data_IF_127570946142
#
_entry.id   IF_127570946142
#
_cell.length_a   1.000
_cell.length_b   1.000
_cell.length_c   1.000
_cell.angle_alpha   90.00
_cell.angle_beta   90.00
_cell.angle_gamma   90.00
#
_symmetry.space_group_name_H-M   'P 1'
#
loop_
_entity.id
_entity.type
_entity.pdbx_description
1 polymer ?
#
# COMPACT_ATOMS: atom_id res chain seq x y z
N UNK A 1 -18.30 -1.20 3.51
CA UNK A 1 -18.56 -0.54 2.78
C UNK A 1 -17.73 1.00 2.75
N UNK A 2 -17.08 1.23 1.44
CA UNK A 2 -15.75 2.22 1.46
C UNK A 2 -15.93 3.55 0.79
N UNK A 3 -15.85 4.69 1.48
CA UNK A 3 -16.01 6.16 0.76
C UNK A 3 -15.58 6.16 -0.19
N UNK A 4 -15.34 7.09 -1.15
CA UNK A 4 -15.04 7.43 -2.60
C UNK A 4 -13.85 8.01 -2.00
N UNK A 5 -13.34 8.70 -1.25
CA UNK A 5 -11.91 9.30 -1.08
C UNK A 5 -10.61 8.21 -0.24
N UNK A 6 -11.36 7.20 0.44
CA UNK A 6 -10.80 6.16 0.29
C UNK A 6 -10.36 5.26 -0.86
N UNK A 7 -11.18 5.11 -2.03
CA UNK A 7 -10.65 4.59 -3.05
C UNK A 7 -10.15 5.04 -3.84
N UNK A 8 -9.98 6.82 -3.50
CA UNK A 8 -9.11 7.52 -4.68
C UNK A 8 -7.52 7.31 -3.63
N UNK A 9 -7.49 7.50 -2.66
CA UNK A 9 -6.28 6.97 -1.95
C UNK A 9 -5.38 5.22 -1.87
N UNK A 10 -6.47 4.47 -2.22
CA UNK A 10 -5.54 3.13 -2.80
C UNK A 10 -5.80 3.33 -4.05
N UNK A 11 -5.85 4.26 -5.11
CA UNK A 11 -5.43 4.28 -6.40
C UNK A 11 -4.51 4.76 -6.29
N UNK A 12 -4.33 5.90 -5.37
CA UNK A 12 -2.99 6.46 -5.49
C UNK A 12 -1.95 5.23 -5.20
N UNK A 13 -2.35 4.28 -3.93
CA UNK A 13 -0.98 3.68 -3.62
C UNK A 13 -0.80 2.77 -4.47
N UNK A 14 -2.11 1.77 -5.65
CA UNK A 14 -1.80 1.23 -6.97
C UNK A 14 -1.08 1.86 -7.50
N UNK A 15 -0.97 2.96 -7.71
CA UNK A 15 -0.17 3.52 -8.87
C UNK A 15 1.23 3.96 -8.56
N UNK A 16 1.20 4.13 -7.71
CA UNK A 16 2.77 4.23 -6.59
C UNK A 16 3.32 2.94 -6.67
N UNK A 17 2.69 1.73 -5.97
CA UNK A 17 3.66 0.55 -6.12
C UNK A 17 3.67 0.14 -7.87
N UNK A 18 2.86 0.45 -8.28
CA UNK A 18 3.02 0.10 -9.84
C UNK A 18 4.67 0.76 -10.43
N UNK A 19 4.64 2.09 -10.38
CA UNK A 19 5.53 2.84 -10.45
C UNK A 19 6.88 2.39 -10.18
N UNK A 20 6.62 1.90 -8.55
CA UNK A 20 7.97 1.00 -7.76
C UNK A 20 8.49 -0.46 -8.63
N UNK A 21 7.62 -0.99 -9.06
CA UNK A 21 8.41 -2.01 -9.57
C UNK A 21 8.50 -1.95 -11.06
N UNK A 22 7.66 -0.59 -11.76
CA UNK A 22 8.40 -0.61 -13.05
C UNK A 22 9.81 -0.13 -12.79
N UNK A 23 10.02 0.73 -11.97
CA UNK A 23 11.13 1.61 -12.00
C UNK A 23 12.26 0.61 -11.71
N UNK A 24 12.02 -0.26 -10.36
CA UNK A 24 13.08 -1.19 -9.88
C UNK A 24 13.36 -2.07 -11.01
N UNK A 25 12.57 -2.48 -11.98
CA UNK A 25 12.83 -3.70 -13.38
C UNK A 25 13.79 -2.73 -14.16
N UNK A 26 13.14 -1.58 -14.65
CA UNK A 26 14.02 -0.53 -15.43
C UNK A 26 14.98 -0.61 -14.74
N UNK A 27 15.68 -0.82 -13.33
CA UNK A 27 16.79 0.05 -13.36
C UNK A 27 18.35 -0.98 -13.44
N UNK A 28 17.50 -2.51 -13.48
CA UNK A 28 18.13 -3.93 -13.61
C UNK A 28 18.67 -3.80 -15.35
N UNK A 29 18.22 -2.81 -16.19
CA UNK A 29 17.92 -2.92 -17.63
C UNK A 29 18.69 -1.69 -17.86
N UNK A 30 18.77 -0.61 -17.34
CA UNK A 30 19.16 0.85 -17.72
C UNK A 30 21.11 1.00 -16.94
N UNK A 31 20.66 0.08 -15.66
CA UNK A 31 22.35 0.37 -14.83
C UNK A 31 22.82 -1.15 -14.55
N UNK A 32 22.85 -2.11 -15.83
CA UNK A 32 23.13 -3.45 -15.21
C UNK A 32 24.13 -3.57 -14.42
N UNK A 33 25.41 -2.90 -14.52
CA UNK A 33 26.64 -2.79 -13.89
C UNK A 33 26.21 -2.79 -11.84
N UNK A 34 25.19 -2.78 -11.89
CA UNK A 34 24.63 -2.72 -10.37
C UNK A 34 24.48 -4.24 -10.04
N UNK A 35 25.59 -4.65 -9.42
CA UNK A 35 25.43 -6.60 -8.90
C UNK A 35 23.54 -6.31 -8.36
N UNK A 36 22.95 -7.01 -8.57
CA UNK A 36 21.54 -7.12 -7.97
C UNK A 36 21.66 -8.08 -6.68
N UNK A 37 22.70 -8.91 -6.66
CA UNK A 37 22.74 -10.14 -5.54
C UNK A 37 23.41 -9.19 -4.24
N UNK A 38 24.03 -8.49 -4.42
CA UNK A 38 25.17 -7.36 -3.15
C UNK A 38 25.22 -6.38 -3.11
N UNK A 39 25.03 -5.64 -4.47
CA UNK A 39 24.68 -4.27 -3.86
C UNK A 39 23.17 -3.69 -3.34
N UNK A 40 23.16 -2.79 -2.92
CA UNK A 40 21.88 -2.08 -2.01
C UNK A 40 20.72 -1.45 -3.62
N UNK A 41 19.70 -1.63 -3.47
CA UNK A 41 19.03 -0.57 -4.47
C UNK A 41 19.08 0.87 -4.47
N UNK A 42 19.45 0.77 -3.62
CA UNK A 42 19.76 2.57 -2.92
C UNK A 42 20.79 3.14 -3.75
N UNK A 43 22.38 2.18 -4.36
CA UNK A 43 23.49 2.29 -5.23
C UNK A 43 23.13 2.86 -6.40
N UNK A 44 21.81 2.61 -7.27
CA UNK A 44 21.14 3.17 -8.38
C UNK A 44 21.12 4.27 -8.33
N UNK A 45 21.28 5.39 -6.95
CA UNK A 45 21.29 6.62 -7.23
C UNK A 45 22.30 7.38 -7.76
N UNK A 46 23.51 6.62 -7.93
CA UNK A 46 24.94 7.39 -8.21
C UNK A 46 25.00 6.95 -9.63
N UNK A 47 24.23 5.91 -10.34
CA UNK A 47 24.38 5.99 -11.93
C UNK A 47 23.32 6.63 -12.82
N UNK A 48 23.58 6.33 -14.00
CA UNK A 48 22.33 6.90 -15.57
C UNK A 48 21.32 7.31 -14.87
N UNK A 49 20.45 6.63 -13.66
CA UNK A 49 19.10 7.24 -13.19
C UNK A 49 18.68 7.27 -12.00
N UNK A 50 19.85 7.97 -11.66
CA UNK A 50 19.82 8.35 -10.06
C UNK A 50 18.74 8.95 -9.29
N UNK A 51 18.03 10.13 -10.43
CA UNK A 51 16.98 10.92 -9.89
C UNK A 51 16.05 9.76 -9.51
N UNK A 52 15.78 8.78 -10.16
CA UNK A 52 14.50 7.87 -10.66
C UNK A 52 14.43 7.27 -8.88
N UNK A 53 15.68 7.16 -8.14
CA UNK A 53 15.81 6.08 -7.24
C UNK A 53 15.09 7.21 -5.86
N UNK A 54 15.48 8.71 -5.68
CA UNK A 54 14.67 9.61 -4.92
C UNK A 54 13.46 9.75 -5.49
N UNK A 55 12.49 9.73 -6.47
CA UNK A 55 11.41 9.57 -7.25
C UNK A 55 10.87 8.56 -7.03
N UNK A 56 11.65 7.33 -7.01
CA UNK A 56 10.40 6.44 -6.51
C UNK A 56 10.98 5.80 -5.12
N UNK A 57 11.37 6.62 -4.03
CA UNK A 57 11.14 6.47 -2.92
C UNK A 57 10.54 7.42 -2.18
N UNK A 58 10.22 8.43 -2.56
CA UNK A 58 9.02 9.60 -2.30
C UNK A 58 7.64 8.95 -2.58
N UNK A 59 7.26 8.44 -4.18
CA UNK A 59 6.69 7.48 -4.67
C UNK A 59 5.83 6.69 -3.20
N UNK A 60 7.02 5.62 -3.08
CA UNK A 60 6.67 4.75 -1.96
C UNK A 60 5.74 5.21 -1.22
N UNK A 61 6.32 6.30 -0.40
CA UNK A 61 6.30 6.92 0.74
C UNK A 61 5.07 7.69 0.82
N UNK A 62 4.43 8.39 -0.21
CA UNK A 62 3.09 8.49 -0.90
C UNK A 62 1.75 7.66 -0.75
N UNK A 63 1.95 6.58 -1.59
CA UNK A 63 1.57 5.26 -2.13
C UNK A 63 0.94 5.01 -0.18
N UNK A 64 2.27 4.69 0.44
CA UNK A 64 2.06 3.95 1.86
C UNK A 64 1.46 5.26 3.32
N UNK A 65 1.51 6.32 3.04
CA UNK A 65 1.03 7.16 3.92
C UNK A 65 -0.60 7.04 3.36
N UNK A 66 -0.71 6.90 1.97
CA UNK A 66 -2.21 7.62 1.07
C UNK A 66 -3.14 5.62 1.93
N UNK A 67 -2.10 4.89 1.83
CA UNK A 67 -2.98 3.30 2.34
C UNK A 67 -3.17 3.44 3.84
N UNK A 68 -2.19 4.12 4.35
CA UNK A 68 -2.41 4.21 6.10
C UNK A 68 -3.96 5.11 6.44
N UNK A 69 -4.01 6.44 5.48
CA UNK A 69 -5.28 6.97 6.00
C UNK A 69 -6.61 6.29 5.25
N UNK A 70 -6.44 5.38 4.21
CA UNK A 70 -7.24 4.59 3.69
C UNK A 70 -7.59 3.53 4.72
N UNK A 71 -6.56 2.55 5.66
CA UNK A 71 -7.26 1.70 6.60
C UNK A 71 -7.46 2.31 7.85
N UNK A 72 -7.15 3.29 8.21
CA UNK A 72 -7.44 4.12 9.30
C UNK A 72 -8.94 4.38 9.21
N UNK A 73 -9.39 5.35 8.37
CA UNK A 73 -10.70 5.11 8.23
C UNK A 73 -11.78 4.35 7.97
N UNK A 74 -11.04 2.74 7.11
CA UNK A 74 -11.95 1.35 7.36
C UNK A 74 -12.28 0.57 8.26
N UNK A 75 -11.38 0.76 9.33
CA UNK A 75 -11.05 -0.27 10.40
C UNK A 75 -10.94 0.55 11.78
N UNK A 76 -11.56 -0.27 12.84
CA UNK A 76 -11.63 0.33 13.92
C UNK A 76 -10.92 -0.13 15.55
N UNK A 77 -10.74 -1.06 14.80
CA UNK A 77 -9.77 -2.31 15.83
C UNK A 77 -8.28 -1.50 16.06
N UNK A 78 -7.85 -1.08 17.38
CA UNK A 78 -7.10 -0.82 17.99
C UNK A 78 -5.55 -1.87 16.82
N UNK A 79 -5.57 -2.70 17.27
CA UNK A 79 -4.53 -3.49 16.06
C UNK A 79 -3.63 -2.89 15.15
N UNK A 80 -4.91 -2.46 13.71
CA UNK A 80 -5.17 -2.33 12.84
C UNK A 80 -4.74 -0.27 12.61
N UNK A 81 -5.34 0.34 14.05
CA UNK A 81 -4.84 1.50 14.12
C UNK A 81 -3.40 1.72 14.34
N UNK A 82 -3.12 0.94 15.45
CA UNK A 82 -1.35 0.52 15.29
C UNK A 82 -0.98 0.23 14.10
N UNK A 83 -1.29 -0.31 13.48
CA UNK A 83 -0.64 -1.24 11.79
C UNK A 83 -0.50 0.12 10.72
N UNK A 84 -1.63 0.57 10.94
CA UNK A 84 -1.70 2.05 10.05
C UNK A 84 -1.13 3.28 10.70
N UNK A 85 -0.79 3.14 11.65
CA UNK A 85 0.40 4.63 12.44
C UNK A 85 1.47 4.05 12.00
N UNK A 86 1.86 2.82 11.96
CA UNK A 86 3.63 2.06 11.63
C UNK A 86 3.51 2.41 9.86
N UNK A 87 2.50 1.81 9.03
CA UNK A 87 2.41 2.51 7.71
C UNK A 87 2.32 3.87 7.42
N UNK A 88 2.65 4.68 8.09
CA UNK A 88 2.36 6.08 8.06
C UNK A 88 3.71 6.55 8.41
N UNK A 89 4.48 6.19 9.44
CA UNK A 89 5.86 6.19 9.77
C UNK A 89 6.91 5.76 8.55
N UNK A 90 6.61 4.49 8.06
CA UNK A 90 7.30 3.70 7.03
C UNK A 90 7.15 5.00 5.74
N UNK A 91 5.86 5.38 5.48
CA UNK A 91 5.77 6.25 4.36
C UNK A 91 6.32 7.54 4.62
N UNK A 92 6.36 8.17 5.73
CA UNK A 92 6.78 9.45 6.02
C UNK A 92 8.84 8.96 6.28
N UNK A 93 8.80 8.00 6.43
CA UNK A 93 10.49 7.48 6.70
C UNK A 93 11.18 7.70 5.04
N UNK A 94 10.05 7.00 4.42
CA UNK A 94 10.57 6.91 2.97
C UNK A 94 10.34 8.43 2.00
N UNK A 95 9.68 9.27 2.76
CA UNK A 95 9.57 10.61 2.19
C UNK A 95 11.03 11.31 2.41
N UNK A 96 10.80 11.02 3.43
CA UNK A 96 12.25 11.87 4.20
C UNK A 96 13.58 11.62 3.20
N UNK A 97 13.83 10.06 3.66
CA UNK A 97 14.47 9.30 2.70
C UNK A 97 15.25 9.67 1.15
N UNK A 98 14.13 10.39 0.23
CA UNK A 98 14.42 10.64 -1.11
C UNK A 98 15.15 11.86 -1.14
N UNK A 99 15.56 12.92 0.17
CA UNK A 99 16.17 13.84 0.07
C UNK A 99 17.24 13.84 0.70
N UNK A 100 17.93 12.44 1.26
CA UNK A 100 19.19 11.84 1.80
C UNK A 100 19.62 10.62 1.10
N UNK A 101 20.67 10.89 -0.26
CA UNK A 101 21.07 10.13 -0.99
C UNK A 101 21.85 9.37 -0.17
N UNK A 102 22.17 8.34 -0.76
CA UNK A 102 23.30 7.07 0.16
C UNK A 102 24.59 7.53 -0.60
N UNK A 103 25.17 7.33 0.56
CA UNK A 103 26.90 7.27 0.28
C UNK A 103 27.46 6.86 -0.71
N UNK A 104 28.75 7.39 -1.89
CA UNK A 104 28.80 6.98 -2.76
C UNK A 104 30.49 5.94 -2.17
N UNK A 105 30.87 6.80 -1.15
CA UNK A 105 32.37 6.16 -0.12
C UNK A 105 32.85 7.21 0.81
N UNK A 106 33.00 6.90 1.82
CA UNK A 106 32.99 8.23 3.06
C UNK A 106 31.87 7.81 3.75
N UNK A 107 31.90 8.26 5.00
CA UNK A 107 30.89 8.57 5.83
C UNK A 107 30.70 9.97 6.08
N UNK A 108 29.06 10.03 5.45
CA UNK A 108 28.15 11.93 5.87
C UNK A 108 27.16 11.87 6.10
N UNK A 109 26.86 12.95 6.82
CA UNK A 109 25.53 12.78 7.44
C UNK A 109 24.40 12.71 7.04
N UNK A 110 24.52 12.66 5.32
CA UNK A 110 23.29 12.52 4.56
C UNK A 110 23.52 11.28 4.40
N UNK A 111 24.34 10.16 4.29
CA UNK A 111 24.06 8.74 3.59
C UNK A 111 23.75 8.27 5.20
N UNK A 112 23.82 9.03 6.26
CA UNK A 112 23.31 8.39 8.14
C UNK A 112 22.45 8.79 8.27
N UNK A 113 21.62 9.66 7.16
CA UNK A 113 20.36 9.67 7.69
C UNK A 113 19.69 8.89 6.21
N UNK A 114 20.40 8.53 5.30
CA UNK A 114 19.65 7.56 4.65
C UNK A 114 19.62 6.02 5.23
N UNK A 115 20.42 6.07 5.66
CA UNK A 115 20.48 4.41 6.67
C UNK A 115 19.99 4.41 7.56
N UNK A 116 19.81 5.62 8.61
CA UNK A 116 18.86 5.57 9.38
C UNK A 116 17.08 5.11 9.36
N UNK A 117 16.79 6.70 8.21
CA UNK A 117 15.29 6.64 7.74
C UNK A 117 15.09 5.16 7.17
N UNK A 118 15.93 4.33 6.40
CA UNK A 118 16.33 3.01 5.78
C UNK A 118 15.64 1.74 6.73
N UNK A 119 16.54 2.05 7.75
CA UNK A 119 16.48 0.92 8.84
C UNK A 119 14.73 1.21 9.33
N UNK A 120 15.01 2.04 10.22
CA UNK A 120 13.24 2.76 10.25
C UNK A 120 12.16 2.20 9.47
N UNK A 121 12.04 2.28 8.48
CA UNK A 121 11.16 1.77 7.31
C UNK A 121 11.20 -0.08 7.08
N UNK A 122 12.63 -0.76 7.30
CA UNK A 122 12.51 -2.13 7.04
C UNK A 122 12.09 -2.62 8.56
N UNK A 123 11.72 -2.25 9.59
CA UNK A 123 11.55 -2.54 10.88
C UNK A 123 9.95 -2.66 11.25
N UNK A 124 9.54 -1.08 10.12
CA UNK A 124 8.31 -1.05 10.77
C UNK A 124 6.90 -1.99 10.10
N UNK A 125 7.34 -1.77 8.50
CA UNK A 125 6.22 -2.24 7.54
C UNK A 125 6.17 -3.49 7.91
N UNK A 126 6.92 -4.82 8.53
CA UNK A 126 6.66 -6.07 8.55
C UNK A 126 5.46 -6.16 9.48
N UNK A 127 5.65 -5.18 10.26
CA UNK A 127 4.76 -5.11 11.92
C UNK A 127 3.46 -4.66 11.26
N UNK A 128 3.40 -3.52 10.46
CA UNK A 128 2.34 -2.63 10.54
C UNK A 128 1.74 -3.82 8.97
N UNK A 129 2.47 -4.52 8.14
CA UNK A 129 1.73 -5.76 7.34
C UNK A 129 0.73 -6.64 7.95
N UNK A 130 1.37 -7.61 8.64
CA UNK A 130 0.88 -8.40 9.99
C UNK A 130 -0.66 -7.53 10.63
N UNK A 131 -0.24 -6.46 10.92
CA UNK A 131 -1.79 -5.62 11.58
C UNK A 131 -2.82 -5.43 10.68
N UNK A 132 -2.27 -5.01 9.89
CA UNK A 132 -3.47 -4.48 8.74
C UNK A 132 -4.25 -5.54 7.83
N UNK A 133 -3.25 -7.05 7.14
CA UNK A 133 -4.53 -7.41 6.65
C UNK A 133 -5.17 -7.81 6.98
N UNK A 134 -5.33 -8.55 8.44
CA UNK A 134 -6.40 -9.49 8.80
C UNK A 134 -8.33 -8.71 8.70
N UNK A 135 -7.40 -6.79 9.31
CA UNK A 135 -8.31 -5.81 9.31
C UNK A 135 -8.92 -5.73 8.25
N UNK A 136 -8.38 -5.08 7.50
CA UNK A 136 -8.55 -4.68 5.93
C UNK A 136 -9.50 -5.74 5.32
N UNK A 137 -9.07 -7.21 5.43
CA UNK A 137 -9.88 -8.22 4.67
C UNK A 137 -11.47 -8.16 5.20
N UNK A 138 -11.55 -8.06 6.21
CA UNK A 138 -12.87 -8.07 6.97
C UNK A 138 -13.56 -7.44 6.86
N UNK A 139 -12.88 -5.86 6.72
CA UNK A 139 -13.79 -4.44 6.32
C UNK A 139 -14.12 -4.85 5.41
N UNK A 140 -13.43 -4.95 4.01
CA UNK A 140 -13.78 -5.62 2.73
C UNK A 140 -14.67 -6.48 2.25
N UNK A 141 -15.21 -7.00 3.51
CA UNK A 141 -16.06 -7.79 3.18
C UNK A 141 -15.49 -9.08 2.74
N UNK A 142 -14.23 -9.26 2.71
CA UNK A 142 -13.54 -10.71 2.39
C UNK A 142 -13.40 -12.04 3.27
N UNK A 143 -13.81 -11.64 4.77
CA UNK A 143 -13.62 -12.95 6.08
C UNK A 143 -12.47 -12.71 6.44
N UNK A 144 -11.53 -13.68 6.90
CA UNK A 144 -10.51 -13.80 7.11
C UNK A 144 -9.59 -13.85 5.65
N UNK A 145 -8.29 -13.76 6.00
CA UNK A 145 -7.13 -13.48 4.85
C UNK A 145 -7.02 -14.80 4.32
N UNK A 146 -6.71 -15.14 3.15
CA UNK A 146 -6.84 -16.51 3.22
C UNK A 146 -5.21 -16.80 2.87
N UNK A 147 -4.22 -17.96 2.79
CA UNK A 147 -3.30 -18.38 3.33
C UNK A 147 -1.83 -17.30 2.32
N UNK A 148 -2.33 -16.74 0.80
CA UNK A 148 -1.33 -15.96 0.15
C UNK A 148 -0.71 -14.72 0.41
N UNK A 149 -2.28 -13.52 0.99
CA UNK A 149 -1.79 -12.99 1.85
C UNK A 149 -0.66 -12.25 3.02
N UNK A 150 -1.22 -14.12 4.15
CA UNK A 150 -0.68 -13.70 5.25
C UNK A 150 0.87 -14.17 4.66
N UNK A 151 1.20 -15.49 3.92
CA UNK A 151 2.77 -15.30 3.37
C UNK A 151 3.38 -14.17 2.54
N UNK A 152 2.14 -13.15 1.66
CA UNK A 152 3.25 -11.72 1.96
C UNK A 152 3.80 -11.27 3.09
N UNK A 153 2.80 -10.96 3.48
CA UNK A 153 3.04 -10.62 4.92
C UNK A 153 4.07 -11.24 5.96
N UNK A 154 4.47 -12.47 5.82
CA UNK A 154 5.52 -12.95 6.32
C UNK A 154 7.19 -13.12 5.53
N UNK A 155 7.00 -12.96 3.84
CA UNK A 155 7.68 -12.83 3.31
C UNK A 155 8.24 -11.72 3.64
N UNK A 156 7.81 -10.43 3.78
CA UNK A 156 7.99 -9.45 4.20
C UNK A 156 9.22 -9.22 5.60
N UNK A 157 8.43 -9.99 6.19
CA UNK A 157 9.01 -10.18 7.68
C UNK A 157 10.42 -10.71 7.53
N UNK A 158 10.43 -11.65 7.12
CA UNK A 158 11.80 -13.08 6.55
C UNK A 158 12.45 -11.72 5.93
N UNK A 159 12.45 -11.69 4.78
CA UNK A 159 13.46 -9.95 4.11
C UNK A 159 13.79 -9.13 5.19
N UNK A 160 13.29 -8.37 6.05
CA UNK A 160 13.79 -8.08 6.81
C UNK A 160 14.52 -7.93 7.73
N UNK A 161 14.52 -9.33 8.32
CA UNK A 161 15.77 -9.91 8.96
C UNK A 161 17.00 -9.87 7.85
N UNK A 162 16.99 -10.79 6.83
CA UNK A 162 17.51 -10.69 5.72
C UNK A 162 18.44 -9.55 5.36
N UNK A 163 18.13 -8.35 5.29
CA UNK A 163 18.27 -7.46 4.88
C UNK A 163 19.29 -6.59 5.83
N UNK A 164 19.01 -7.02 6.98
CA UNK A 164 19.43 -6.69 8.42
C UNK A 164 21.12 -7.61 8.69
N UNK A 165 20.42 -8.79 8.52
CA UNK A 165 22.05 -9.61 8.36
C UNK A 165 22.59 -9.53 6.79
N UNK A 166 21.79 -9.82 5.79
CA UNK A 166 22.49 -10.09 4.81
C UNK A 166 24.05 -9.55 4.39
N UNK A 167 23.96 -8.11 4.91
CA UNK A 167 25.47 -7.82 4.80
C UNK A 167 26.74 -9.13 4.93
N UNK A 168 26.42 -10.13 5.48
CA UNK A 168 27.42 -11.05 6.05
C UNK A 168 27.37 -11.97 5.68
N UNK A 169 26.47 -12.52 4.60
CA UNK A 169 26.52 -13.70 3.71
C UNK A 169 26.46 -13.54 2.06
N UNK A 170 26.62 -12.07 1.91
CA UNK A 170 26.79 -11.41 0.38
C UNK A 170 25.46 -11.80 -0.50
N UNK A 171 24.26 -11.73 0.58
CA UNK A 171 23.18 -11.73 -0.85
C UNK A 171 22.07 -10.46 0.10
N UNK A 172 22.60 -9.48 0.78
CA UNK A 172 21.78 -8.23 0.72
C UNK A 172 21.21 -7.28 -0.12
N UNK A 173 21.73 -7.21 -1.12
CA UNK A 173 21.38 -6.66 -2.52
C UNK A 173 20.19 -7.73 -2.86
N UNK A 174 20.24 -9.17 -2.76
CA UNK A 174 19.50 -9.84 -3.37
C UNK A 174 17.65 -9.82 -2.33
N UNK A 175 18.47 -10.18 -0.73
CA UNK A 175 17.18 -10.02 0.11
C UNK A 175 16.51 -8.79 -0.04
N UNK A 176 17.27 -7.29 0.15
CA UNK A 176 16.52 -5.87 -0.28
C UNK A 176 15.48 -6.03 -1.43
N UNK A 177 16.30 -6.34 -2.82
CA UNK A 177 14.73 -6.13 -3.73
C UNK A 177 13.55 -7.23 -3.39
N UNK A 178 13.88 -8.29 -3.11
CA UNK A 178 12.78 -9.52 -2.93
C UNK A 178 11.57 -8.58 -1.23
N UNK A 179 12.62 -7.64 -0.73
CA UNK A 179 11.35 -6.78 0.64
C UNK A 179 10.59 -6.18 -0.90
N UNK A 180 11.33 -5.07 -1.49
CA UNK A 180 10.75 -4.15 -1.69
C UNK A 180 9.92 -4.52 -2.51
N UNK A 181 10.02 -6.22 -3.62
CA UNK A 181 8.63 -6.01 -4.65
C UNK A 181 7.43 -6.82 -3.48
N UNK A 182 8.07 -7.25 -1.96
CA UNK A 182 6.92 -8.17 -1.54
C UNK A 182 6.24 -7.04 -0.83
N UNK A 183 6.83 -5.95 -0.61
CA UNK A 183 6.09 -4.50 0.04
C UNK A 183 5.21 -3.78 -1.18
N UNK A 184 5.88 -3.80 -2.22
CA UNK A 184 4.49 -3.09 -3.52
C UNK A 184 3.25 -4.32 -3.53
N UNK A 185 3.50 -5.35 -3.78
CA UNK A 185 2.90 -6.70 -4.11
C UNK A 185 1.95 -6.35 -2.61
N UNK A 186 2.23 -6.33 -1.50
CA UNK A 186 1.06 -6.40 -0.64
C UNK A 186 0.43 -5.00 -0.62
N UNK A 187 1.21 -3.92 -0.51
CA UNK A 187 0.82 -2.67 -0.70
C UNK A 187 -0.83 -2.06 -1.86
N UNK A 188 0.18 -3.19 -2.94
CA UNK A 188 -0.98 -3.12 -4.04
C UNK A 188 -2.04 -4.23 -3.88
N UNK A 189 -2.29 -5.39 -2.72
CA UNK A 189 -2.83 -6.22 -2.95
C UNK A 189 -4.02 -5.26 -1.77
N UNK A 190 -3.65 -4.71 -0.74
CA UNK A 190 -4.97 -4.46 -0.11
C UNK A 190 -5.24 -3.05 -0.34
N UNK A 191 -4.96 -2.24 -1.51
CA UNK A 191 -5.50 -1.32 -2.19
C UNK A 191 -6.40 -1.90 -2.87
N UNK A 192 -5.89 -2.86 -3.63
CA UNK A 192 -6.42 -3.48 -4.57
C UNK A 192 -8.00 -3.79 -3.92
N UNK A 193 -7.88 -4.64 -2.84
CA UNK A 193 -9.11 -4.96 -1.71
C UNK A 193 -10.30 -3.11 -1.49
N UNK A 194 -9.25 -2.21 -1.21
CA UNK A 194 -10.20 -1.30 -1.00
C UNK A 194 -11.18 -0.69 -1.55
N UNK A 195 -10.22 -0.63 -2.98
CA UNK A 195 -10.82 -0.15 -4.37
C UNK A 195 -11.93 -0.95 -4.78
N UNK A 196 -11.54 -2.04 -5.02
CA UNK A 196 -13.20 -3.08 -5.38
C UNK A 196 -14.06 -3.03 -3.87
N UNK A 197 -14.17 -3.04 -2.94
CA UNK A 197 -15.02 -2.68 -1.83
C UNK A 197 -16.08 -2.03 -2.66
N UNK A 198 -17.85 -2.25 -2.29
CA UNK A 198 -18.64 -1.58 -2.23
C UNK A 198 -18.47 -0.23 -1.64
N UNK A 199 -18.90 0.66 -2.82
CA UNK A 199 -19.04 2.15 -2.22
C UNK A 199 -20.42 2.29 -1.24
N UNK A 200 -20.50 3.56 -0.30
CA UNK A 200 -21.38 3.76 0.59
C UNK A 200 -22.31 4.10 -0.58
N UNK A 201 -21.37 5.47 -1.21
CA UNK A 201 -22.45 6.19 -2.48
C UNK A 201 -23.57 5.54 -3.09
N UNK A 202 -22.66 4.21 -4.02
CA UNK A 202 -24.17 3.50 -4.59
C UNK A 202 -24.84 2.89 -3.82
N UNK A 203 -24.92 2.05 -2.94
CA UNK A 203 -25.46 1.42 -1.96
C UNK A 203 -26.65 2.66 -1.55
N UNK A 204 -26.43 3.53 -1.41
CA UNK A 204 -27.42 4.84 -0.86
C UNK A 204 -28.11 5.23 -2.09
N UNK A 205 -27.63 5.19 -2.95
CA UNK A 205 -28.34 5.48 -4.56
C UNK A 205 -29.61 4.28 -4.84
N UNK A 206 -28.99 3.46 -4.87
CA UNK A 206 -29.75 2.14 -4.92
C UNK A 206 -30.70 2.16 -4.01
N UNK A 207 -30.76 2.25 -2.97
CA UNK A 207 -31.40 2.16 -1.65
C UNK A 207 -32.55 3.28 -1.82
N UNK A 208 -32.38 4.59 -2.09
CA UNK A 208 -33.29 5.52 -3.25
C UNK A 208 -34.09 5.60 -4.44
N UNK A 209 -33.30 4.65 -5.02
CA UNK A 209 -33.74 4.51 -6.30
C UNK A 209 -35.46 3.19 -5.85
N UNK A 210 -34.78 2.47 -4.87
CA UNK A 210 -35.81 1.10 -4.79
C UNK A 210 -37.21 1.82 -4.19
N UNK A 211 -36.34 2.89 -2.93
CA UNK A 211 -37.54 3.71 -2.61
C UNK A 211 -38.72 4.40 -3.23
N UNK A 212 -38.27 5.16 -4.13
CA UNK A 212 -38.52 5.71 -5.17
C UNK A 212 -39.51 5.06 -6.47
N UNK A 213 -39.74 3.75 -6.60
CA UNK A 213 -39.94 2.70 -7.42
C UNK A 213 -41.82 2.55 -6.55
N UNK A 214 -40.81 2.04 -5.47
CA UNK A 214 -42.32 1.58 -4.21
C UNK A 214 -43.21 2.48 -3.77
N UNK A 215 -42.74 3.64 -3.98
CA UNK A 215 -43.57 4.61 -3.61
C UNK A 215 -44.58 5.20 -5.25
N UNK A 216 -44.02 4.79 -6.53
CA UNK A 216 -44.75 5.21 -7.36
C UNK A 216 -46.00 4.31 -7.80
N UNK A 217 -46.18 3.03 -7.05
CA UNK A 217 -46.98 2.18 -7.40
C UNK A 217 -48.22 2.19 -6.53
N UNK A 218 -48.74 3.38 -5.61
CA UNK A 218 -49.83 3.09 -5.45
C UNK A 218 -50.87 3.93 -5.94
N UNK A 219 -51.45 3.40 -6.64
CA UNK A 219 -52.83 3.22 -7.62
C UNK A 219 -54.06 3.50 -6.73
N UNK A 220 -54.69 4.74 -6.19
CA UNK A 220 -55.78 5.05 -5.59
C UNK A 220 -57.07 3.78 -6.06
N UNK A 221 -57.59 3.22 -5.00
CA UNK A 221 -58.68 2.43 -5.34
C UNK A 221 -59.68 3.74 -6.01
N UNK A 222 -60.16 2.70 -7.31
CA UNK A 222 -60.81 2.84 -8.09
C UNK A 222 -62.47 2.70 -7.00
N UNK A 223 -63.18 3.51 -6.67
CA UNK A 223 -64.35 3.49 -5.87
C UNK A 223 -65.26 2.99 -6.58
N UNK A 224 -66.02 2.26 -5.82
CA UNK A 224 -67.42 1.59 -6.69
C UNK A 224 -68.10 2.03 -7.48
N UNK A 225 -68.43 1.90 -8.63
CA UNK A 225 -69.32 2.79 -9.72
C UNK A 225 -70.96 2.42 -9.81
N UNK A 226 -71.54 3.05 -8.69
CA UNK A 226 -73.02 2.94 -8.78
C UNK A 226 -73.52 4.18 -9.48
N UNK A 227 -74.52 3.59 -10.55
CA UNK A 227 -75.53 4.29 -10.71
C UNK A 227 -76.14 3.82 -11.65
N UNK A 228 -77.61 3.24 -11.69
CA UNK A 228 -78.56 3.41 -12.68
C UNK A 228 -79.90 2.74 -12.79
N UNK A 229 -80.88 2.46 -12.20
CA UNK A 229 -82.09 1.45 -12.66
C UNK A 229 -82.17 0.21 -12.66
#
# INVERSE_FOLDING_TARGET
MVSRSTRVLAAITLACAGLDLVVLAGFHLIQPEIDPLTSATSEYVHGKAGAMSSVTSAAVGLGAVSLAVAVWRITVTVSARVGAGLLAVFGLAKLAQSFFPIDAGGATTTGLMHNLLGNLAFLVLPVAAILITPAAARACGRGQPGWWPRLAAWLIVLTSVLVLVGDGVGLFGLAQRIYLVSAALWTALVASWLWSARSRDQAAQNQVGDAGQNSGGQQAPQGPSGSGL
#
